data_IF_040644884196
#
_entry.id   IF_040644884196
#
_cell.length_a   1.000
_cell.length_b   1.000
_cell.length_c   1.000
_cell.angle_alpha   90.00
_cell.angle_beta   90.00
_cell.angle_gamma   90.00
#
_symmetry.space_group_name_H-M   'P 1'
#
loop_
_entity.id
_entity.type
_entity.pdbx_description
1 polymer ?
#
# COMPACT_ATOMS: atom_id res chain seq x y z
N UNK A 1 -14.97 18.41 -25.39
CA UNK A 1 -15.07 20.36 -25.13
C UNK A 1 -13.80 21.08 -24.47
N UNK A 2 -13.77 20.49 -23.58
CA UNK A 2 -12.60 21.44 -22.77
C UNK A 2 -10.97 21.08 -23.22
N UNK A 3 -11.45 19.46 -23.28
CA UNK A 3 -10.23 19.26 -23.87
C UNK A 3 -9.63 19.28 -25.20
N UNK A 4 -10.54 18.89 -26.38
CA UNK A 4 -10.78 19.99 -27.46
C UNK A 4 -9.69 20.98 -27.75
N UNK A 5 -10.50 22.29 -26.87
CA UNK A 5 -9.90 23.80 -26.70
C UNK A 5 -8.78 23.34 -26.50
N UNK A 6 -8.27 23.29 -25.15
CA UNK A 6 -7.22 22.40 -24.69
C UNK A 6 -5.81 22.23 -25.66
N UNK A 7 -6.33 21.61 -26.83
CA UNK A 7 -5.42 20.69 -27.51
C UNK A 7 -5.52 21.27 -28.46
N UNK A 8 -6.51 22.14 -29.29
CA UNK A 8 -6.44 23.14 -30.57
C UNK A 8 -5.70 24.00 -30.30
N UNK A 9 -5.51 24.93 -28.85
CA UNK A 9 -5.01 25.79 -28.53
C UNK A 9 -3.07 25.80 -27.77
N UNK A 10 -3.32 24.46 -28.35
CA UNK A 10 -1.61 24.01 -27.60
C UNK A 10 -1.31 24.64 -26.28
N UNK A 11 -2.10 24.10 -25.21
CA UNK A 11 -1.97 24.96 -24.30
C UNK A 11 -1.25 23.51 -23.58
N UNK A 12 -0.49 24.13 -22.24
CA UNK A 12 0.13 23.23 -21.49
C UNK A 12 -1.13 21.82 -20.54
N UNK A 13 -0.64 21.13 -20.60
CA UNK A 13 -2.15 19.88 -19.25
C UNK A 13 -0.91 18.91 -19.22
N UNK A 14 -1.17 18.01 -18.62
CA UNK A 14 -0.95 17.23 -17.19
C UNK A 14 -1.13 16.49 -16.47
N UNK A 15 -0.90 15.06 -16.20
CA UNK A 15 -2.21 14.22 -15.57
C UNK A 15 -2.05 14.96 -13.97
N UNK A 16 -2.82 14.17 -12.55
CA UNK A 16 -3.01 14.35 -11.77
C UNK A 16 -1.48 13.79 -11.41
N UNK A 17 -1.28 11.97 -11.81
CA UNK A 17 -0.01 11.81 -11.32
C UNK A 17 1.43 12.33 -11.94
N UNK A 18 1.74 12.89 -12.99
CA UNK A 18 2.55 14.01 -13.24
C UNK A 18 2.54 15.68 -12.60
N UNK A 19 1.99 16.41 -12.21
CA UNK A 19 1.26 17.21 -11.02
C UNK A 19 2.38 16.53 -9.83
N UNK A 20 1.62 15.25 -9.20
CA UNK A 20 1.83 14.90 -8.08
C UNK A 20 3.67 14.37 -8.00
N UNK A 21 3.86 14.09 -9.19
CA UNK A 21 5.43 13.79 -9.36
C UNK A 21 5.98 15.21 -9.18
N UNK A 22 5.33 15.74 -9.99
CA UNK A 22 6.54 17.03 -10.15
C UNK A 22 6.69 18.32 -9.17
N UNK A 23 5.73 17.96 -8.52
CA UNK A 23 5.11 18.78 -7.28
C UNK A 23 5.85 18.53 -6.17
N UNK A 24 6.10 17.24 -5.21
CA UNK A 24 6.24 16.67 -4.31
C UNK A 24 6.55 15.13 -4.23
N UNK A 25 7.26 14.81 -5.22
CA UNK A 25 7.79 13.11 -5.25
C UNK A 25 9.38 13.54 -5.36
N UNK A 26 9.95 14.56 -6.03
CA UNK A 26 11.28 14.65 -6.53
C UNK A 26 12.15 14.75 -5.20
N UNK A 27 11.41 15.25 -3.90
CA UNK A 27 12.27 15.55 -2.98
C UNK A 27 12.06 14.84 -1.96
N UNK A 28 11.06 14.21 -2.07
CA UNK A 28 10.50 13.06 -0.85
C UNK A 28 11.59 11.97 -0.93
N UNK A 29 11.05 11.13 0.04
CA UNK A 29 11.43 9.13 -0.41
C UNK A 29 10.04 8.71 -0.55
N UNK A 30 9.46 8.37 -1.25
CA UNK A 30 8.27 7.94 -2.04
C UNK A 30 8.17 5.96 -1.63
N UNK A 31 7.28 6.00 -0.38
CA UNK A 31 6.61 5.28 -0.34
C UNK A 31 4.89 4.66 -1.71
N UNK A 32 5.96 3.56 -2.16
CA UNK A 32 4.62 3.01 -3.14
C UNK A 32 3.97 2.03 -2.79
N UNK A 33 2.44 1.94 -1.98
CA UNK A 33 1.95 1.02 -1.84
C UNK A 33 0.83 0.34 -3.24
N UNK A 34 1.37 -0.49 -3.85
CA UNK A 34 0.84 -1.30 -5.12
C UNK A 34 0.25 -2.80 -4.85
N UNK A 35 -0.95 -3.25 -6.02
CA UNK A 35 -1.34 -4.75 -5.65
C UNK A 35 -2.54 -4.75 -5.57
N UNK A 36 -3.30 -5.40 -6.48
CA UNK A 36 -4.85 -5.79 -6.43
C UNK A 36 -5.34 -5.39 -5.28
N UNK A 37 -5.41 -6.00 -3.97
CA UNK A 37 -5.84 -5.77 -3.10
C UNK A 37 -5.28 -5.03 -1.68
N UNK A 38 -5.64 -3.96 -0.76
CA UNK A 38 -5.06 -4.29 0.48
C UNK A 38 -4.50 -2.83 0.51
N UNK A 39 -4.23 -2.11 -0.88
CA UNK A 39 -3.63 -1.19 -1.37
C UNK A 39 -3.81 0.22 0.03
N UNK A 40 -4.97 0.52 -0.31
CA UNK A 40 -5.33 1.46 0.84
C UNK A 40 -5.37 1.65 2.01
N UNK A 41 -5.79 0.01 2.55
CA UNK A 41 -5.36 -0.18 4.25
C UNK A 41 -3.96 -0.20 4.70
N UNK A 42 -2.97 -0.91 3.82
CA UNK A 42 -1.74 -0.47 3.58
C UNK A 42 -1.28 0.89 3.48
N UNK A 43 -1.34 1.66 2.71
CA UNK A 43 -1.20 3.01 3.14
C UNK A 43 -1.34 3.44 4.13
N UNK A 44 -2.40 3.54 4.48
CA UNK A 44 -3.05 4.22 5.92
C UNK A 44 -2.24 3.80 6.96
N UNK A 45 -2.11 2.35 6.97
CA UNK A 45 -0.92 1.95 8.17
C UNK A 45 -0.20 2.08 7.96
N UNK A 46 1.05 2.17 6.93
CA UNK A 46 2.41 3.14 6.41
C UNK A 46 2.03 4.07 7.11
N UNK A 47 1.36 5.26 6.16
CA UNK A 47 1.27 6.60 7.18
C UNK A 47 1.02 6.90 8.31
N UNK A 48 0.35 6.20 8.80
CA UNK A 48 -0.02 6.06 10.52
C UNK A 48 1.48 5.88 11.20
N UNK A 49 1.91 4.04 10.93
CA UNK A 49 2.62 3.92 11.64
C UNK A 49 4.06 5.26 11.73
N UNK A 50 4.33 5.40 10.29
CA UNK A 50 5.42 6.63 10.63
C UNK A 50 4.98 7.91 11.04
N UNK A 51 3.53 8.07 11.29
CA UNK A 51 3.25 9.41 12.38
C UNK A 51 3.26 9.10 13.62
N UNK A 52 3.20 7.96 14.03
CA UNK A 52 3.19 7.60 15.33
C UNK A 52 4.63 7.17 16.02
N UNK A 53 5.68 7.25 14.74
CA UNK A 53 7.37 7.08 15.58
C UNK A 53 7.52 8.85 15.24
N UNK A 54 7.04 9.75 15.05
CA UNK A 54 7.39 11.27 15.23
C UNK A 54 7.68 11.45 13.27
N UNK A 55 7.57 11.03 12.77
CA UNK A 55 8.23 11.24 11.20
C UNK A 55 7.23 12.27 10.53
N UNK A 56 6.11 12.43 10.29
CA UNK A 56 5.44 13.60 10.09
C UNK A 56 5.12 13.28 8.51
N UNK A 57 4.85 12.09 8.13
CA UNK A 57 4.41 11.54 6.02
C UNK A 57 3.74 12.61 5.87
N UNK A 58 3.69 12.71 4.04
CA UNK A 58 2.65 12.73 3.58
C UNK A 58 2.41 11.85 3.06
N UNK A 59 0.88 11.73 3.03
CA UNK A 59 0.08 10.95 1.90
C UNK A 59 -1.10 11.40 1.26
N UNK A 60 -1.18 10.23 0.21
CA UNK A 60 -2.19 10.19 -1.15
C UNK A 60 -2.55 8.65 -1.27
N UNK A 61 -4.15 8.91 -0.85
CA UNK A 61 -4.66 7.35 -1.38
C UNK A 61 -6.21 7.32 -1.45
N UNK A 62 -6.78 6.26 -2.22
CA UNK A 62 -7.99 6.47 -2.26
C UNK A 62 -9.30 6.47 -1.42
N UNK A 63 -9.14 6.79 -0.14
CA UNK A 63 -9.47 6.26 0.91
C UNK A 63 -9.55 7.22 1.72
N UNK A 64 -10.63 6.99 3.18
CA UNK A 64 -10.09 7.77 3.70
C UNK A 64 -10.00 7.03 5.11
N UNK A 65 -8.88 7.50 5.86
CA UNK A 65 -7.73 6.95 6.60
C UNK A 65 -8.79 7.55 7.82
N UNK A 66 -9.23 6.77 8.75
CA UNK A 66 -9.44 7.17 10.15
C UNK A 66 -8.52 8.22 11.14
N UNK A 67 -7.54 7.32 11.54
CA UNK A 67 -6.42 8.59 12.70
C UNK A 67 -6.31 9.96 11.95
N UNK A 68 -6.61 10.18 10.14
CA UNK A 68 -6.48 11.35 10.04
C UNK A 68 -7.70 12.06 9.29
N UNK A 69 -8.80 11.35 9.33
CA UNK A 69 -9.73 11.89 8.90
C UNK A 69 -9.98 12.45 7.53
N UNK A 70 -9.12 11.98 6.75
CA UNK A 70 -8.76 12.65 5.32
C UNK A 70 -8.38 11.19 4.22
N UNK A 71 -7.85 11.29 3.25
CA UNK A 71 -7.47 10.91 2.22
C UNK A 71 -6.17 11.26 1.52
N UNK A 72 -5.94 12.34 2.17
CA UNK A 72 -4.32 13.28 1.76
C UNK A 72 -3.90 14.23 2.85
N UNK A 73 -2.93 14.05 3.23
CA UNK A 73 -1.93 15.46 3.98
C UNK A 73 -0.54 15.49 3.48
N UNK A 74 -0.10 16.58 3.53
CA UNK A 74 1.21 17.09 3.36
C UNK A 74 1.82 17.43 4.71
N UNK A 75 3.04 16.43 5.38
CA UNK A 75 3.61 16.45 6.18
C UNK A 75 4.97 17.34 5.83
N UNK A 76 5.86 17.32 6.85
CA UNK A 76 7.26 18.03 6.91
C UNK A 76 8.62 16.98 7.12
N UNK A 77 7.59 15.61 6.76
CA UNK A 77 8.38 14.69 7.00
C UNK A 77 9.33 14.28 5.43
N UNK A 78 10.43 13.81 5.25
CA UNK A 78 10.81 13.02 3.59
C UNK A 78 9.94 12.35 3.47
N UNK A 79 9.27 11.44 4.26
CA UNK A 79 8.34 10.16 3.60
C UNK A 79 7.21 10.42 3.08
N UNK A 80 7.06 10.28 2.06
CA UNK A 80 5.43 10.46 0.86
C UNK A 80 5.22 8.78 0.74
N UNK A 81 3.72 9.11 1.54
CA UNK A 81 3.28 7.51 1.28
C UNK A 81 1.77 7.29 0.42
N UNK A 82 1.98 6.94 -0.78
CA UNK A 82 1.41 7.06 -2.21
C UNK A 82 0.87 5.39 -2.34
N UNK A 83 -0.83 5.61 -2.37
CA UNK A 83 -1.36 4.25 -3.17
C UNK A 83 -0.72 4.07 -4.81
N UNK A 84 -0.52 2.93 -4.99
CA UNK A 84 -0.20 2.74 -6.18
C UNK A 84 -1.42 2.03 -6.91
N UNK A 85 -1.99 3.05 -7.68
CA UNK A 85 -3.26 2.66 -8.58
C UNK A 85 -2.99 2.74 -9.87
N UNK A 86 -3.29 0.93 -10.02
CA UNK A 86 -2.95 -0.12 -11.45
C UNK A 86 -3.85 1.69 -13.12
N UNK A 87 -5.10 1.59 -12.80
CA UNK A 87 -5.87 2.51 -13.60
C UNK A 87 -4.73 3.73 -14.35
N UNK A 88 -5.52 3.80 -15.26
CA UNK A 88 -4.72 4.70 -16.35
C UNK A 88 -4.41 5.86 -16.13
N UNK A 89 -3.31 6.82 -16.12
CA UNK A 89 -2.73 8.00 -15.56
C UNK A 89 -3.69 9.37 -16.02
N UNK A 90 -3.96 9.35 -17.19
CA UNK A 90 -5.66 10.26 -18.05
C UNK A 90 -5.63 9.52 -19.08
N UNK A 91 -7.31 10.18 -19.58
CA UNK A 91 -7.55 9.83 -20.69
C UNK A 91 -6.30 10.05 -22.09
N UNK A 92 -5.49 10.84 -22.31
CA UNK A 92 -4.61 10.75 -23.36
C UNK A 92 -2.65 9.62 -22.77
N UNK A 93 -2.90 9.33 -21.19
CA UNK A 93 -2.06 8.60 -20.91
C UNK A 93 -2.71 7.19 -20.18
N UNK A 94 -2.35 6.08 -20.79
CA UNK A 94 -3.14 4.78 -21.02
C UNK A 94 -2.25 3.85 -19.91
N UNK A 95 -0.67 4.50 -19.52
CA UNK A 95 -0.25 4.17 -18.42
C UNK A 95 -0.89 4.18 -16.47
N UNK A 96 -0.31 2.95 -16.12
CA UNK A 96 -0.58 3.02 -14.86
C UNK A 96 -0.31 3.67 -14.15
N UNK A 97 -1.07 4.87 -13.10
CA UNK A 97 -0.44 6.04 -12.05
C UNK A 97 1.18 5.60 -11.73
N UNK A 98 1.02 4.68 -10.86
CA UNK A 98 2.12 4.60 -10.08
C UNK A 98 3.49 4.16 -10.87
N UNK A 99 3.27 4.32 -12.42
CA UNK A 99 4.86 4.62 -13.03
C UNK A 99 4.98 5.90 -12.98
N UNK A 100 4.35 6.92 -12.65
CA UNK A 100 4.69 8.50 -12.07
C UNK A 100 5.20 8.75 -10.96
N UNK A 101 5.32 8.05 -9.74
CA UNK A 101 5.35 8.07 -8.64
C UNK A 101 6.72 7.74 -7.97
N UNK A 102 7.68 7.65 -8.66
CA UNK A 102 9.44 7.64 -8.21
C UNK A 102 9.43 6.71 -7.49
N UNK A 103 9.11 5.26 -6.65
CA UNK A 103 9.60 5.07 -5.76
C UNK A 103 10.76 4.01 -5.35
N UNK A 104 10.76 4.58 -4.11
CA UNK A 104 12.25 4.58 -3.13
C UNK A 104 11.93 3.11 -2.64
N UNK A 105 10.58 3.00 -2.06
CA UNK A 105 10.38 1.53 -1.40
C UNK A 105 8.82 1.61 -1.90
N UNK A 106 8.81 0.17 -2.69
CA UNK A 106 7.63 -0.51 -3.30
C UNK A 106 6.83 -1.40 -2.54
N UNK A 107 5.70 -1.75 -2.27
CA UNK A 107 5.19 -2.77 -2.03
C UNK A 107 4.50 -3.46 -2.99
N UNK A 108 3.90 -4.73 -3.13
CA UNK A 108 3.57 -5.68 -4.23
C UNK A 108 2.85 -6.36 -3.27
N UNK A 109 1.42 -6.67 -2.79
CA UNK A 109 0.65 -6.93 -1.95
C UNK A 109 0.25 -8.58 -2.77
N UNK A 110 -0.22 -8.70 -3.41
CA UNK A 110 -1.26 -9.42 -4.58
C UNK A 110 -0.90 -9.12 -5.96
N UNK A 111 -1.81 -10.47 -6.87
CA UNK A 111 -1.60 -9.79 -7.94
C UNK A 111 -2.43 -10.85 -9.04
N UNK A 112 -3.72 -10.23 -8.87
CA UNK A 112 -4.94 -11.27 -9.67
C UNK A 112 -5.35 -10.29 -10.95
N UNK A 113 -6.24 -11.33 -11.76
CA UNK A 113 -6.96 -10.54 -12.73
C UNK A 113 -8.35 -9.82 -12.27
N UNK A 114 -8.42 -8.54 -12.22
CA UNK A 114 -9.06 -7.75 -11.39
C UNK A 114 -9.24 -6.53 -12.35
N UNK A 115 -10.43 -5.52 -12.95
CA UNK A 115 -10.48 -4.64 -13.88
C UNK A 115 -10.26 -4.76 -15.05
N UNK A 116 -11.40 -6.03 -15.33
CA UNK A 116 -11.44 -6.09 -17.08
C UNK A 116 -11.94 -5.39 -17.92
N UNK A 117 -12.17 -4.20 -17.47
CA UNK A 117 -12.48 -3.17 -17.93
C UNK A 117 -11.43 -2.31 -18.95
N UNK A 118 -10.14 -2.15 -18.11
CA UNK A 118 -8.72 -1.57 -17.99
C UNK A 118 -8.01 -3.22 -18.91
N UNK A 119 -7.77 -4.02 -18.42
CA UNK A 119 -7.15 -5.08 -18.93
C UNK A 119 -7.40 -6.06 -19.42
N UNK A 120 -6.81 -6.38 -20.64
CA UNK A 120 -7.40 -7.48 -21.39
C UNK A 120 -7.26 -8.41 -20.85
N UNK A 121 -6.27 -9.10 -20.69
CA UNK A 121 -5.73 -10.04 -19.43
C UNK A 121 -4.51 -9.92 -18.38
N UNK A 122 -4.10 -10.84 -17.67
CA UNK A 122 -3.43 -10.61 -16.67
C UNK A 122 -1.64 -10.79 -16.98
N UNK A 123 -1.34 -10.71 -18.08
CA UNK A 123 -0.28 -10.25 -18.85
C UNK A 123 0.18 -9.09 -19.04
N UNK A 124 -1.19 -8.50 -19.42
CA UNK A 124 -1.32 -6.82 -19.32
C UNK A 124 -1.25 -6.01 -18.11
N UNK A 125 -1.78 -7.14 -17.28
CA UNK A 125 -1.29 -6.24 -15.68
C UNK A 125 -0.31 -6.65 -15.25
N UNK A 126 0.42 -7.75 -15.45
CA UNK A 126 1.56 -8.10 -15.18
C UNK A 126 3.27 -7.14 -15.65
N UNK A 127 2.97 -7.09 -16.74
CA UNK A 127 3.65 -5.93 -17.64
C UNK A 127 3.85 -4.40 -16.67
N UNK A 128 2.67 -4.20 -16.43
CA UNK A 128 2.28 -2.67 -15.50
C UNK A 128 3.59 -2.66 -14.35
N UNK A 129 2.98 -3.63 -13.66
CA UNK A 129 3.83 -3.98 -12.39
C UNK A 129 5.37 -4.33 -12.77
N UNK A 130 5.54 -5.22 -13.77
CA UNK A 130 7.22 -5.23 -14.25
C UNK A 130 7.72 -3.83 -14.53
N UNK A 131 6.82 -3.25 -15.47
CA UNK A 131 7.46 -1.58 -15.57
C UNK A 131 7.50 -0.92 -13.91
N UNK A 132 6.83 -0.82 -12.93
CA UNK A 132 6.68 -0.34 -11.56
C UNK A 132 8.22 -0.80 -10.61
N UNK A 133 8.40 -2.03 -10.85
CA UNK A 133 9.45 -2.58 -10.21
C UNK A 133 10.60 -2.27 -10.97
N UNK A 134 10.87 -2.17 -12.12
CA UNK A 134 12.17 -1.36 -12.92
C UNK A 134 12.62 -0.20 -12.55
N UNK A 135 11.58 0.54 -11.58
CA UNK A 135 11.58 2.06 -11.72
C UNK A 135 12.38 2.58 -10.09
N UNK A 136 12.20 1.12 -9.38
CA UNK A 136 12.83 0.85 -7.83
C UNK A 136 14.70 1.32 -7.85
N UNK A 137 15.13 2.70 -7.48
CA UNK A 137 16.50 2.68 -8.18
C UNK A 137 17.58 1.40 -7.77
N UNK A 138 18.42 0.85 -7.45
CA UNK A 138 19.18 0.06 -6.91
C UNK A 138 19.27 0.55 -5.44
N UNK A 139 19.31 1.14 -5.06
CA UNK A 139 19.37 1.89 -3.80
C UNK A 139 17.92 1.10 -3.07
N UNK A 140 16.98 1.38 -3.49
CA UNK A 140 15.76 1.30 -2.96
C UNK A 140 15.20 -0.56 -2.73
N UNK A 141 14.05 -0.70 -1.97
CA UNK A 141 13.81 -1.50 -1.85
C UNK A 141 12.20 -2.20 -2.33
N UNK A 142 12.22 -2.98 -2.85
CA UNK A 142 11.11 -4.44 -3.30
C UNK A 142 10.98 -5.18 -1.98
N UNK A 143 9.52 -5.22 -2.03
CA UNK A 143 8.54 -6.04 -0.99
C UNK A 143 7.44 -6.89 -1.54
N UNK A 144 7.32 -8.19 -1.71
CA UNK A 144 6.38 -8.50 -2.54
C UNK A 144 6.05 -9.71 -1.32
N UNK A 145 4.57 -9.66 -1.53
CA UNK A 145 3.57 -11.23 -1.07
C UNK A 145 4.15 -12.38 -1.90
N UNK A 146 4.73 -12.70 -0.35
CA UNK A 146 4.49 -14.49 -0.79
C UNK A 146 4.04 -15.28 -0.81
N UNK A 147 2.64 -14.90 -0.60
CA UNK A 147 1.41 -15.44 -0.73
C UNK A 147 0.55 -15.38 -2.03
N UNK A 148 1.21 -14.69 -3.02
CA UNK A 148 0.59 -14.29 -4.34
C UNK A 148 2.05 -15.03 -5.39
N UNK A 149 1.66 -16.15 -6.22
CA UNK A 149 2.65 -16.35 -6.70
C UNK A 149 3.01 -15.30 -8.13
N UNK A 150 2.19 -14.52 -8.50
CA UNK A 150 2.22 -13.37 -8.93
C UNK A 150 3.23 -12.41 -8.97
N UNK A 151 3.15 -11.99 -7.29
CA UNK A 151 3.55 -10.90 -7.07
C UNK A 151 4.89 -11.18 -6.53
N UNK A 152 5.21 -12.41 -6.17
CA UNK A 152 6.31 -12.93 -5.81
C UNK A 152 7.72 -13.32 -6.76
N UNK A 153 6.56 -13.82 -8.50
CA UNK A 153 7.51 -13.67 -9.69
C UNK A 153 8.34 -12.58 -9.64
N UNK A 154 7.47 -11.12 -9.64
CA UNK A 154 8.18 -9.83 -10.00
C UNK A 154 9.82 -9.57 -9.09
N UNK A 155 9.91 -10.46 -7.99
CA UNK A 155 11.39 -10.14 -7.19
C UNK A 155 12.69 -10.36 -8.84
N UNK A 156 12.22 -11.12 -9.40
CA UNK A 156 13.32 -11.77 -10.53
C UNK A 156 13.58 -10.50 -11.79
N UNK A 157 12.36 -9.71 -11.55
CA UNK A 157 12.53 -8.40 -12.48
C UNK A 157 12.96 -7.15 -12.04
N UNK A 158 13.68 -7.61 -10.63
CA UNK A 158 14.31 -6.38 -9.61
C UNK A 158 15.26 -6.00 -9.70
N UNK A 159 16.13 -4.83 -10.10
CA UNK A 159 17.74 -4.66 -10.00
C UNK A 159 17.58 -4.14 -8.44
N UNK A 160 16.99 -3.93 -6.97
CA UNK A 160 17.02 -3.42 -5.66
C UNK A 160 16.88 -4.82 -5.02
N UNK A 161 17.78 -4.44 -3.65
CA UNK A 161 17.29 -5.59 -2.68
C UNK A 161 15.66 -5.85 -2.70
N UNK A 162 15.38 -7.23 -2.42
CA UNK A 162 14.28 -7.78 -2.40
C UNK A 162 13.91 -8.57 -1.20
N UNK A 163 12.64 -7.90 -0.29
CA UNK A 163 12.17 -8.70 0.79
C UNK A 163 10.62 -9.33 0.61
N UNK A 164 10.76 -10.34 1.29
CA UNK A 164 9.28 -10.81 1.11
C UNK A 164 8.58 -11.03 2.38
N UNK A 165 6.81 -10.80 2.33
CA UNK A 165 6.23 -11.37 3.41
C UNK A 165 4.98 -11.51 3.18
N UNK A 166 3.98 -12.51 4.21
CA UNK A 166 3.12 -13.87 3.94
C UNK A 166 2.62 -14.25 4.83
N UNK A 167 1.95 -15.32 5.29
CA UNK A 167 1.58 -16.48 6.15
C UNK A 167 2.24 -17.81 5.84
N UNK A 168 2.94 -17.78 4.35
CA UNK A 168 3.56 -19.03 3.88
C UNK A 168 5.25 -19.51 4.58
N UNK A 169 5.16 -20.18 4.45
CA UNK A 169 6.80 -20.59 5.08
C UNK A 169 7.84 -20.41 3.94
N UNK A 170 8.70 -19.21 4.49
CA UNK A 170 10.01 -19.14 3.60
C UNK A 170 9.78 -17.91 3.15
N UNK A 171 8.71 -16.60 3.70
CA UNK A 171 8.58 -15.05 3.74
C UNK A 171 9.66 -14.77 5.01
N UNK A 172 10.40 -13.46 4.49
CA UNK A 172 11.16 -12.75 4.97
C UNK A 172 10.24 -12.40 6.20
N UNK A 173 9.37 -12.04 5.79
CA UNK A 173 8.31 -11.05 7.06
C UNK A 173 7.23 -12.10 6.86
N UNK A 174 7.15 -13.05 8.58
CA UNK A 174 6.09 -13.36 8.22
C UNK A 174 5.17 -13.70 9.73
N UNK A 175 4.05 -13.80 9.88
CA UNK A 175 3.24 -13.94 11.06
C UNK A 175 3.08 -15.20 11.24
N UNK A 176 3.29 -15.81 12.08
CA UNK A 176 2.90 -17.10 13.19
C UNK A 176 2.24 -16.50 14.36
N UNK A 177 1.42 -17.88 15.20
CA UNK A 177 1.07 -17.79 16.25
C UNK A 177 -0.55 -16.64 16.13
N UNK A 178 -0.97 -16.72 15.30
CA UNK A 178 -1.89 -16.08 14.81
C UNK A 178 -3.42 -16.13 15.14
N UNK A 179 -4.13 -15.36 16.31
CA UNK A 179 -5.49 -15.69 16.86
C UNK A 179 -5.93 -14.54 17.09
N UNK A 180 -7.30 -14.70 16.19
CA UNK A 180 -8.12 -13.50 16.47
C UNK A 180 -9.25 -13.79 17.06
N UNK A 181 -10.00 -12.28 17.84
CA UNK A 181 -10.85 -12.84 18.88
C UNK A 181 -11.69 -11.50 17.97
N UNK A 182 -13.18 -11.65 19.01
CA UNK A 182 -13.80 -10.59 18.59
C UNK A 182 -13.58 -8.93 18.52
N UNK A 183 -12.47 -8.14 19.13
CA UNK A 183 -12.41 -7.03 19.06
C UNK A 183 -10.70 -6.99 18.39
N UNK A 184 -10.12 -7.90 17.53
CA UNK A 184 -9.10 -8.01 16.67
C UNK A 184 -8.13 -9.21 16.25
N UNK A 185 -6.91 -8.93 16.04
CA UNK A 185 -6.43 -10.21 15.92
C UNK A 185 -4.92 -10.15 16.55
N UNK A 186 -4.39 -11.01 16.88
CA UNK A 186 -2.59 -10.89 18.00
C UNK A 186 -2.05 -12.12 17.20
N UNK A 187 -0.92 -11.73 16.91
CA UNK A 187 -0.21 -12.73 16.43
C UNK A 187 1.71 -12.31 16.69
N UNK A 188 2.56 -13.21 16.49
CA UNK A 188 4.00 -12.61 16.32
C UNK A 188 4.39 -12.54 14.91
N UNK A 189 5.09 -11.17 14.39
CA UNK A 189 5.80 -11.53 13.61
C UNK A 189 7.73 -11.71 13.74
N UNK A 190 7.96 -12.46 12.95
CA UNK A 190 9.60 -12.88 12.81
C UNK A 190 9.95 -12.34 11.48
N UNK A 191 10.98 -11.81 11.01
CA UNK A 191 11.78 -11.57 10.44
C UNK A 191 12.87 -12.75 10.17
N UNK A 192 13.24 -13.15 9.07
CA UNK A 192 14.50 -14.05 9.00
C UNK A 192 14.38 -15.14 9.45
N UNK A 193 12.96 -15.51 9.95
CA UNK A 193 12.81 -16.40 10.68
C UNK A 193 13.39 -16.23 12.75
N UNK A 194 13.47 -15.29 12.78
CA UNK A 194 13.83 -14.83 14.16
C UNK A 194 12.31 -13.83 14.63
N UNK A 195 12.01 -13.93 16.07
CA UNK A 195 10.89 -13.15 16.47
C UNK A 195 11.17 -11.83 16.22
N UNK A 196 10.62 -10.79 15.56
CA UNK A 196 10.67 -8.85 15.47
C UNK A 196 9.80 -8.68 16.62
N UNK A 197 8.61 -9.23 16.51
CA UNK A 197 7.35 -8.16 16.83
C UNK A 197 6.43 -9.22 17.57
N UNK A 198 5.54 -8.53 18.80
CA UNK A 198 4.37 -9.02 18.89
C UNK A 198 3.35 -7.79 18.80
N UNK A 199 2.41 -8.03 17.76
CA UNK A 199 1.55 -7.56 17.54
C UNK A 199 -0.02 -7.55 18.31
N UNK A 200 -0.91 -6.39 18.53
CA UNK A 200 -1.87 -6.24 18.93
C UNK A 200 -2.92 -5.56 17.68
N UNK A 201 -3.37 -6.36 16.38
CA UNK A 201 -4.05 -5.07 15.73
C UNK A 201 -5.65 -5.50 16.11
N UNK A 202 -6.16 -4.05 15.82
CA UNK A 202 -7.68 -3.80 15.80
C UNK A 202 -8.77 -4.34 14.55
N UNK A 203 -7.56 -4.84 13.89
CA UNK A 203 -8.16 -5.65 12.09
C UNK A 203 -8.17 -6.70 12.28
N UNK A 204 -9.22 -7.38 11.38
CA UNK A 204 -10.01 -8.91 11.78
C UNK A 204 -9.34 -9.33 10.24
N UNK A 205 -9.13 -10.90 10.20
CA UNK A 205 -8.83 -11.61 9.00
C UNK A 205 -7.53 -11.58 8.53
N UNK A 206 -7.22 -12.72 7.98
CA UNK A 206 -5.65 -13.15 7.06
C UNK A 206 -5.28 -12.08 6.07
N UNK A 207 -6.54 -11.49 5.83
CA UNK A 207 -5.71 -10.28 4.72
C UNK A 207 -5.11 -9.19 5.43
N UNK A 208 -5.83 -8.82 6.30
CA UNK A 208 -5.39 -7.61 7.31
C UNK A 208 -4.53 -7.82 7.86
N UNK A 209 -3.77 -9.09 8.47
CA UNK A 209 -2.35 -9.89 9.15
C UNK A 209 -1.65 -10.06 7.75
N UNK A 210 -2.07 -10.07 6.80
CA UNK A 210 -0.84 -9.44 5.35
C UNK A 210 -0.20 -8.00 5.26
N UNK A 211 -1.45 -7.04 5.44
CA UNK A 211 -1.53 -5.67 5.26
C UNK A 211 -0.59 -5.10 6.37
N UNK A 212 -0.89 -5.88 7.42
CA UNK A 212 0.54 -5.18 8.48
C UNK A 212 1.46 -5.49 8.74
N UNK A 213 1.81 -6.63 8.12
CA UNK A 213 3.11 -7.64 7.38
C UNK A 213 3.99 -6.33 6.56
N UNK A 214 3.68 -5.73 5.38
CA UNK A 214 3.57 -5.43 4.41
C UNK A 214 4.04 -4.08 4.98
N UNK A 215 3.14 -3.16 5.74
CA UNK A 215 3.13 -2.11 6.67
C UNK A 215 4.60 -1.87 7.12
N UNK A 216 4.73 -3.28 8.12
CA UNK A 216 5.63 -3.31 8.99
C UNK A 216 7.11 -3.17 8.23
N UNK A 217 7.01 -3.95 7.05
CA UNK A 217 8.38 -4.20 6.22
C UNK A 217 8.92 -2.52 5.72
N UNK A 218 7.90 -2.06 5.62
CA UNK A 218 7.63 -1.00 4.88
C UNK A 218 8.72 0.08 5.57
N UNK A 219 7.99 0.39 6.98
CA UNK A 219 8.13 1.18 7.70
C UNK A 219 9.57 1.02 8.45
N UNK A 220 9.83 -0.40 8.74
CA UNK A 220 11.12 -1.10 9.23
C UNK A 220 12.49 -0.57 7.87
N UNK A 221 12.03 -0.57 6.97
CA UNK A 221 12.78 -0.08 5.83
C UNK A 221 12.96 1.53 6.02
N UNK A 222 12.42 2.31 6.55
CA UNK A 222 12.58 3.82 7.36
C UNK A 222 12.93 3.86 8.26
N UNK A 223 13.57 2.60 9.38
CA UNK A 223 14.33 2.94 10.42
C UNK A 223 13.10 2.85 11.74
N UNK A 224 11.86 2.85 11.68
CA UNK A 224 10.86 2.89 12.64
C UNK A 224 11.56 1.26 13.49
N UNK A 225 11.54 1.86 14.68
CA UNK A 225 11.32 0.56 15.18
C UNK A 225 10.16 0.01 16.05
N UNK A 226 10.74 -1.73 16.43
CA UNK A 226 9.45 -2.81 16.89
C UNK A 226 8.49 -2.21 17.64
N UNK A 227 8.78 -1.09 18.59
CA UNK A 227 8.21 -0.88 20.01
C UNK A 227 7.14 -0.10 19.22
N UNK A 228 7.85 0.78 18.37
CA UNK A 228 6.75 2.19 17.83
C UNK A 228 5.57 1.11 17.01
N UNK A 229 6.07 0.47 16.33
CA UNK A 229 5.42 -0.41 15.28
C UNK A 229 4.12 -1.17 16.04
N UNK A 230 4.33 -2.10 16.93
CA UNK A 230 3.34 -2.90 17.97
C UNK A 230 2.20 -1.80 18.61
N UNK A 231 2.84 -0.76 18.88
CA UNK A 231 2.05 0.51 19.70
C UNK A 231 1.51 1.01 18.35
N UNK A 232 1.93 1.49 17.59
CA UNK A 232 1.24 2.66 16.41
C UNK A 232 -0.17 1.72 15.79
N UNK A 233 0.79 -0.10 15.72
CA UNK A 233 -0.71 -0.82 14.87
C UNK A 233 -1.54 -1.15 15.61
N UNK A 234 -1.50 -1.30 17.13
CA UNK A 234 -2.52 -1.33 18.51
C UNK A 234 -3.74 0.14 18.35
N UNK A 235 -2.90 1.40 17.52
CA UNK A 235 -3.95 2.24 17.36
C UNK A 235 -4.17 2.77 16.16
N UNK A 236 -4.18 1.65 15.37
CA UNK A 236 -5.12 2.15 14.11
C UNK A 236 -6.33 1.94 13.94
N UNK A 237 -7.61 3.00 13.39
CA UNK A 237 -8.49 2.87 13.91
C UNK A 237 -9.03 2.35 12.35
N UNK A 238 -8.35 1.87 11.05
CA UNK A 238 -8.37 1.55 10.18
C UNK A 238 -9.29 3.05 8.55
N UNK A 239 -9.83 2.11 7.77
CA UNK A 239 -9.87 3.08 6.91
C UNK A 239 -11.62 2.48 6.56
N UNK A 240 -12.18 3.91 6.47
CA UNK A 240 -13.56 4.09 6.22
C UNK A 240 -14.01 3.69 5.20
N UNK A 241 -15.37 2.34 5.11
CA UNK A 241 -16.05 1.74 4.32
C UNK A 241 -15.27 0.78 3.70
N UNK A 242 -14.32 0.05 5.23
CA UNK A 242 -12.98 -1.02 4.78
C UNK A 242 -13.69 -1.61 6.00
N UNK A 243 -14.34 -3.14 6.03
CA UNK A 243 -14.93 -3.76 7.26
C UNK A 243 -15.33 -2.94 8.43
N UNK A 244 -15.55 -1.70 8.30
CA UNK A 244 -16.58 -0.89 9.10
C UNK A 244 -16.99 -1.19 10.23
N UNK A 245 -16.80 -1.14 11.58
CA UNK A 245 -18.15 -1.44 12.02
C UNK A 245 -19.35 -0.03 12.37
N UNK A 246 -20.56 -1.09 12.09
CA UNK A 246 -21.37 0.42 11.49
C UNK A 246 -22.26 0.00 13.31
N UNK A 247 -21.68 -0.58 14.18
CA UNK A 247 -22.48 -0.70 15.39
C UNK A 247 -23.12 -2.17 15.62
N UNK A 248 -24.01 -2.44 16.45
CA UNK A 248 -24.56 -3.37 16.69
C UNK A 248 -26.15 -3.19 16.44
N UNK A 249 -27.06 -4.28 15.98
CA UNK A 249 -28.90 -3.77 16.12
C UNK A 249 -29.27 -5.17 16.31
N UNK A 250 -29.38 -5.73 17.69
CA UNK A 250 -30.64 -6.90 18.11
C UNK A 250 -29.45 -7.91 18.10
N UNK A 251 -28.28 -7.31 18.78
CA UNK A 251 -27.13 -8.47 19.06
C UNK A 251 -26.37 -9.20 17.59
N UNK A 252 -26.34 -8.30 16.49
CA UNK A 252 -25.92 -8.63 15.16
C UNK A 252 -25.17 -7.32 14.65
N UNK A 253 -23.64 -7.92 14.89
CA UNK A 253 -22.62 -6.70 14.30
C UNK A 253 -22.59 -6.19 13.54
N UNK A 254 -22.77 -4.74 12.77
CA UNK A 254 -23.28 -4.57 11.23
C UNK A 254 -21.60 -3.81 10.34
N UNK A 255 -21.31 -4.55 9.64
CA UNK A 255 -19.92 -4.36 9.25
C UNK A 255 -20.08 -3.30 7.65
N UNK A 256 -19.37 -2.24 7.28
CA UNK A 256 -19.73 -2.25 5.99
C UNK A 256 -18.36 -1.89 5.46
N UNK A 257 -18.25 -2.74 4.29
CA UNK A 257 -17.23 -2.77 3.26
C UNK A 257 -17.81 -2.52 1.83
N UNK A 258 -16.78 -1.96 1.26
CA UNK A 258 -17.04 -1.11 0.00
C UNK A 258 -15.93 -2.61 -0.47
N UNK A 259 -16.74 -3.61 -1.42
CA UNK A 259 -15.85 -4.94 -2.71
C UNK A 259 -16.24 -3.84 -3.81
N UNK A 260 -15.68 -3.59 -4.61
CA UNK A 260 -15.36 -2.83 -6.12
C UNK A 260 -16.28 -3.99 -6.50
N UNK A 261 -17.77 -3.91 -6.98
CA UNK A 261 -18.39 -4.42 -7.64
C UNK A 261 -18.19 -4.06 -9.40
#
# INVERSE_FOLDING_TARGET
MELEAVLDQKMAYASLPEVVRNQFLWDSRSFVVAGTHGKTTTAALVAWLLTYAGRDPSLLMGGVAKNFGASHRLGRGREFVIEGDEYDSAFFDKTAKFLKYLPDVAVVGNLEFDHADIFDDLDAIRLEFRRLVRLIPGQGLLIVGADSDEAFALRDEAHCPVESFGLSSGADWKAVSITTGETGTKFLIERDGEPFVRITSPLLGDYNVRNVLAATAMVAAAGVDAKDIANGVATFEGVKRRLESLGELHGVTLYLSLIHI
#
